data_IF_404913066049
#
_entry.id   IF_404913066049
#
_cell.length_a   1.000
_cell.length_b   1.000
_cell.length_c   1.000
_cell.angle_alpha   90.00
_cell.angle_beta   90.00
_cell.angle_gamma   90.00
#
_symmetry.space_group_name_H-M   'P 1'
#
loop_
_entity.id
_entity.type
_entity.pdbx_description
1 polymer ?
#
# COMPACT_ATOMS: atom_id res chain seq x y z
N UNK A 1 13.42 18.51 12.45
CA UNK A 1 12.83 17.27 12.83
C UNK A 1 12.73 15.94 11.13
N UNK A 2 11.53 16.47 10.21
CA UNK A 2 11.34 15.45 9.40
C UNK A 2 12.19 14.88 8.46
N UNK A 3 13.36 16.04 8.48
CA UNK A 3 14.97 15.36 7.60
C UNK A 3 15.59 14.21 8.68
N UNK A 4 15.31 14.27 10.11
CA UNK A 4 15.76 13.29 10.52
C UNK A 4 15.17 11.88 10.73
N UNK A 5 13.69 12.53 11.00
CA UNK A 5 12.96 11.30 10.85
C UNK A 5 12.45 10.28 9.89
N UNK A 6 12.80 11.08 8.63
CA UNK A 6 12.94 10.49 7.18
C UNK A 6 14.25 9.64 6.85
N UNK A 7 15.04 10.41 7.54
CA UNK A 7 16.35 9.76 7.53
C UNK A 7 16.89 8.53 8.28
N UNK A 8 15.43 8.55 8.99
CA UNK A 8 15.86 6.97 10.02
C UNK A 8 15.30 6.49 9.74
N UNK A 9 13.94 6.16 9.38
CA UNK A 9 12.94 5.65 8.33
C UNK A 9 13.73 4.94 7.03
N UNK A 10 14.59 6.39 6.36
CA UNK A 10 15.17 5.25 5.12
C UNK A 10 16.35 4.52 5.51
N UNK A 11 16.66 4.57 6.54
CA UNK A 11 17.90 3.84 7.25
C UNK A 11 17.45 1.94 8.08
N UNK A 12 16.33 2.45 8.20
CA UNK A 12 15.53 1.21 8.63
C UNK A 12 15.18 0.27 7.11
N UNK A 13 15.93 -0.10 6.35
CA UNK A 13 16.08 -0.88 5.29
C UNK A 13 15.03 -1.96 5.22
N UNK A 14 14.96 -2.71 6.27
CA UNK A 14 14.19 -4.05 7.51
C UNK A 14 12.77 -3.90 7.11
N UNK A 15 12.43 -2.36 7.20
CA UNK A 15 11.10 -2.39 7.80
C UNK A 15 10.50 -1.51 5.84
N UNK A 16 11.17 -1.19 5.18
CA UNK A 16 10.93 -0.43 4.01
C UNK A 16 10.57 -1.82 3.04
N UNK A 17 11.97 -3.06 3.29
CA UNK A 17 11.65 -4.65 2.32
C UNK A 17 10.58 -5.16 2.93
N UNK A 18 10.26 -5.40 4.08
CA UNK A 18 9.35 -6.24 4.68
C UNK A 18 8.05 -5.67 4.26
N UNK A 19 7.47 -4.24 3.67
CA UNK A 19 6.45 -3.48 2.87
C UNK A 19 6.30 -3.76 2.01
N UNK A 20 7.86 -3.93 0.79
CA UNK A 20 7.84 -4.61 -0.62
C UNK A 20 7.62 -5.78 -0.77
N UNK A 21 8.04 -6.54 -0.06
CA UNK A 21 7.81 -8.14 -0.34
C UNK A 21 6.23 -8.58 0.58
N UNK A 22 5.60 -7.93 1.23
CA UNK A 22 3.87 -8.17 1.37
C UNK A 22 3.50 -7.83 -0.08
N UNK A 23 3.33 -6.57 -0.95
CA UNK A 23 2.66 -5.79 -1.83
C UNK A 23 3.28 -6.82 -3.14
N UNK A 24 4.64 -7.27 -2.84
CA UNK A 24 4.99 -7.83 -3.96
C UNK A 24 4.42 -9.38 -3.92
N UNK A 25 4.04 -9.99 -3.12
CA UNK A 25 3.86 -11.98 -2.56
C UNK A 25 1.89 -11.38 -3.42
N UNK A 26 0.99 -10.31 -2.98
CA UNK A 26 0.17 -10.37 -2.63
C UNK A 26 -0.23 -9.75 -3.93
N UNK A 27 0.98 -8.93 -5.18
CA UNK A 27 0.70 -8.79 -6.44
C UNK A 27 0.48 -10.15 -7.30
N UNK A 28 1.67 -10.90 -7.29
CA UNK A 28 1.70 -12.44 -7.75
C UNK A 28 0.67 -13.24 -7.49
N UNK A 29 0.04 -13.55 -6.32
CA UNK A 29 -0.79 -14.30 -6.15
C UNK A 29 -2.32 -13.64 -6.98
N UNK A 30 -2.39 -12.65 -6.46
CA UNK A 30 -3.63 -11.81 -7.28
C UNK A 30 -3.43 -12.07 -9.03
N UNK A 31 -2.06 -11.60 -9.52
CA UNK A 31 -2.05 -11.70 -11.00
C UNK A 31 -2.26 -13.33 -11.36
N UNK A 32 -1.63 -13.89 -10.61
CA UNK A 32 -1.88 -15.77 -11.16
C UNK A 32 -3.16 -15.87 -11.39
N UNK A 33 -4.25 -15.43 -10.23
CA UNK A 33 -5.42 -16.08 -10.43
C UNK A 33 -6.47 -15.35 -11.10
N UNK A 34 -5.81 -14.16 -11.78
CA UNK A 34 -6.65 -13.48 -12.81
C UNK A 34 -6.46 -13.28 -13.94
N UNK A 35 -4.86 -13.80 -14.84
CA UNK A 35 -4.67 -14.31 -15.77
C UNK A 35 -5.24 -14.49 -16.57
N UNK A 36 -5.70 -13.83 -17.72
CA UNK A 36 -6.25 -14.04 -19.14
C UNK A 36 -7.74 -14.21 -18.69
N UNK A 37 -8.91 -13.69 -18.54
CA UNK A 37 -10.09 -14.42 -18.37
C UNK A 37 -10.79 -14.22 -19.67
N UNK A 38 -11.23 -15.39 -20.31
CA UNK A 38 -12.38 -15.10 -21.69
C UNK A 38 -13.24 -14.40 -21.96
N UNK A 39 -13.60 -14.65 -22.93
CA UNK A 39 -14.91 -13.43 -23.29
C UNK A 39 -16.45 -13.92 -23.33
N UNK A 40 -16.61 -14.92 -22.14
CA UNK A 40 -17.92 -15.71 -22.26
C UNK A 40 -18.94 -15.30 -21.22
N UNK A 41 -20.28 -15.61 -21.26
CA UNK A 41 -21.35 -14.80 -20.31
C UNK A 41 -20.45 -14.90 -18.63
N UNK A 42 -20.20 -16.62 -18.40
CA UNK A 42 -19.24 -16.34 -17.26
C UNK A 42 -18.31 -15.77 -16.57
N UNK A 43 -17.72 -14.92 -17.95
CA UNK A 43 -16.63 -14.39 -17.50
C UNK A 43 -16.83 -12.91 -17.68
N UNK A 44 -18.00 -12.25 -17.17
CA UNK A 44 -18.34 -11.05 -16.65
C UNK A 44 -18.42 -11.29 -14.92
N UNK A 45 -19.13 -12.45 -14.49
CA UNK A 45 -18.71 -12.57 -13.09
C UNK A 45 -16.79 -12.85 -12.29
N UNK A 46 -15.88 -13.15 -13.49
CA UNK A 46 -15.01 -13.35 -12.61
C UNK A 46 -13.77 -11.91 -12.98
N UNK A 47 -14.38 -11.24 -14.32
CA UNK A 47 -14.47 -9.86 -13.66
C UNK A 47 -14.55 -9.37 -13.02
N UNK A 48 -15.81 -9.00 -12.38
CA UNK A 48 -16.04 -8.18 -11.38
C UNK A 48 -15.28 -8.60 -10.14
N UNK A 49 -15.41 -10.36 -9.89
CA UNK A 49 -14.72 -10.90 -8.91
C UNK A 49 -13.26 -10.39 -8.72
N UNK A 50 -12.28 -10.46 -10.16
CA UNK A 50 -10.90 -9.48 -9.99
C UNK A 50 -11.06 -8.29 -9.40
N UNK A 51 -11.30 -7.49 -10.27
CA UNK A 51 -11.68 -6.33 -9.54
C UNK A 51 -12.13 -6.09 -7.73
N UNK A 52 -13.08 -6.79 -7.13
CA UNK A 52 -13.30 -7.15 -6.14
C UNK A 52 -12.07 -7.61 -5.09
N UNK A 53 -11.26 -8.61 -5.79
CA UNK A 53 -10.46 -9.47 -5.10
C UNK A 53 -9.23 -8.09 -5.06
N UNK A 54 -8.93 -7.50 -5.85
CA UNK A 54 -8.06 -6.57 -5.80
C UNK A 54 -8.43 -5.49 -4.92
N UNK A 55 -9.49 -4.55 -4.84
CA UNK A 55 -10.05 -3.79 -3.69
C UNK A 55 -9.68 -4.03 -2.36
N UNK A 56 -10.16 -5.67 -1.96
CA UNK A 56 -9.75 -6.36 -0.75
C UNK A 56 -8.37 -6.19 -0.46
N UNK A 57 -7.63 -6.62 -1.67
CA UNK A 57 -5.95 -7.07 -0.78
C UNK A 57 -5.56 -5.48 -1.12
N UNK A 58 -5.67 -4.67 -1.29
CA UNK A 58 -5.29 -3.73 -1.55
C UNK A 58 -5.58 -3.04 0.21
N UNK A 59 -6.78 -3.19 0.43
CA UNK A 59 -7.06 -2.75 2.03
C UNK A 59 -6.67 -3.82 2.93
N UNK A 60 -6.60 -5.13 2.92
CA UNK A 60 -5.95 -5.70 4.53
C UNK A 60 -4.32 -5.58 3.75
N UNK A 61 -3.77 -5.24 2.98
CA UNK A 61 -2.06 -5.44 3.16
C UNK A 61 -2.14 -3.86 3.66
N UNK A 62 -2.71 -2.77 3.80
CA UNK A 62 -2.47 -1.32 4.21
C UNK A 62 -3.25 -1.68 5.73
N UNK A 63 -4.05 -2.20 6.11
CA UNK A 63 -4.53 -2.77 7.82
C UNK A 63 -3.48 -3.29 8.17
N UNK A 64 -2.98 -4.99 7.16
CA UNK A 64 -1.36 -5.39 8.07
C UNK A 64 -0.11 -4.60 8.65
N UNK A 65 -0.24 -3.72 7.68
CA UNK A 65 0.83 -2.59 7.25
C UNK A 65 0.97 -1.70 8.48
N UNK A 66 -0.68 -1.28 9.05
CA UNK A 66 -0.34 -0.21 10.02
C UNK A 66 -0.92 -1.30 11.44
N UNK A 67 -0.87 -2.09 11.37
CA UNK A 67 -0.65 -2.95 12.80
C UNK A 67 0.29 -3.03 13.32
N UNK A 68 1.59 -3.58 12.22
CA UNK A 68 2.96 -4.16 12.50
C UNK A 68 3.69 -2.80 12.75
N UNK A 69 3.05 -1.74 12.66
CA UNK A 69 4.08 -0.40 12.61
C UNK A 69 3.72 0.00 14.00
N UNK A 70 2.19 0.27 14.31
CA UNK A 70 1.92 1.11 15.33
C UNK A 70 2.37 0.68 16.67
N UNK A 71 2.66 -0.71 17.19
CA UNK A 71 3.00 -1.15 18.20
C UNK A 71 4.58 -0.56 18.46
N UNK A 72 5.15 -1.07 17.32
CA UNK A 72 6.91 0.17 17.50
C UNK A 72 6.98 1.47 17.71
N UNK A 73 6.28 2.14 16.64
CA UNK A 73 6.16 3.64 16.57
C UNK A 73 5.78 4.15 17.84
N UNK A 74 4.80 3.58 18.59
CA UNK A 74 4.14 3.78 20.18
C UNK A 74 5.52 3.66 21.44
N UNK A 75 5.88 3.19 21.43
CA UNK A 75 7.18 2.56 21.86
C UNK A 75 7.84 3.82 22.20
N UNK A 76 8.65 4.14 21.22
CA UNK A 76 9.40 5.10 20.89
C UNK A 76 8.51 6.25 21.26
N UNK A 77 7.98 6.72 20.81
CA UNK A 77 6.68 7.81 21.39
C UNK A 77 6.29 8.12 22.38
N UNK A 78 6.14 6.83 23.32
CA UNK A 78 6.26 6.99 24.89
C UNK A 78 7.73 7.18 25.14
N UNK A 79 8.78 7.19 25.01
CA UNK A 79 10.20 7.34 25.31
C UNK A 79 10.56 8.88 25.42
N UNK A 80 10.02 9.29 24.06
CA UNK A 80 10.49 11.03 24.06
C UNK A 80 9.65 11.72 24.77
N UNK A 81 8.08 11.63 24.91
CA UNK A 81 7.47 12.04 25.20
C UNK A 81 7.29 12.24 26.89
N UNK A 82 8.21 11.32 27.44
CA UNK A 82 8.67 10.67 28.83
C UNK A 82 9.90 12.32 28.79
N UNK A 83 10.95 13.06 27.65
CA UNK A 83 12.15 13.00 28.18
C UNK A 83 11.13 14.87 27.51
N UNK A 84 10.04 15.61 27.46
CA UNK A 84 9.67 16.86 27.00
C UNK A 84 10.03 17.30 25.64
N UNK A 85 10.87 16.34 25.23
CA UNK A 85 11.46 17.12 23.88
C UNK A 85 10.53 18.05 22.66
N UNK A 86 9.48 17.30 22.97
CA UNK A 86 8.73 17.49 21.37
C UNK A 86 7.08 17.27 21.60
N UNK A 87 6.26 18.64 21.22
CA UNK A 87 5.21 18.94 20.74
C UNK A 87 4.43 17.52 19.99
N UNK A 88 3.06 16.95 20.38
CA UNK A 88 2.32 15.87 20.03
C UNK A 88 2.44 16.11 18.63
N UNK A 89 1.77 16.85 17.83
CA UNK A 89 1.16 17.28 16.42
C UNK A 89 2.22 17.65 15.62
N UNK A 90 3.35 18.32 16.15
CA UNK A 90 4.86 18.22 14.93
C UNK A 90 5.43 16.66 14.97
N UNK A 91 5.42 16.01 15.78
CA UNK A 91 5.79 14.89 15.50
C UNK A 91 4.48 13.64 14.56
N UNK A 92 3.90 13.63 14.99
CA UNK A 92 2.67 13.00 13.97
C UNK A 92 2.43 14.27 12.55
N UNK A 93 2.28 15.27 12.43
CA UNK A 93 2.98 15.40 10.85
C UNK A 93 3.68 15.25 9.85
N UNK A 94 4.73 15.62 10.92
CA UNK A 94 6.27 15.24 10.52
C UNK A 94 5.96 13.36 9.71
N UNK A 95 5.45 12.79 10.79
CA UNK A 95 5.69 11.21 10.34
C UNK A 95 4.67 10.91 9.60
N UNK A 96 3.23 11.51 9.43
CA UNK A 96 2.65 10.97 8.03
C UNK A 96 3.26 11.70 6.86
N UNK A 97 3.44 13.09 6.81
CA UNK A 97 4.25 13.24 5.46
C UNK A 97 5.19 12.25 5.26
N UNK A 98 6.03 11.43 6.05
CA UNK A 98 7.03 10.70 5.26
C UNK A 98 6.59 9.63 5.18
N UNK A 99 5.29 8.93 4.97
CA UNK A 99 4.67 7.79 5.13
C UNK A 99 3.78 7.90 3.97
N UNK A 100 2.81 9.11 3.63
CA UNK A 100 2.17 9.08 2.68
C UNK A 100 2.39 8.75 1.01
N UNK A 101 4.22 9.38 1.00
CA UNK A 101 4.34 8.97 -0.53
C UNK A 101 4.72 7.46 -0.82
N UNK A 102 4.86 6.76 0.26
CA UNK A 102 5.46 5.49 0.09
C UNK A 102 4.05 4.83 -0.16
N UNK A 103 2.74 5.33 0.63
CA UNK A 103 1.33 4.60 0.25
C UNK A 103 0.72 4.59 -0.31
N UNK A 104 1.44 5.83 -1.27
CA UNK A 104 0.93 5.76 -2.45
C UNK A 104 1.50 5.46 -3.96
N UNK A 105 2.78 5.39 -3.53
CA UNK A 105 3.55 4.84 -4.99
C UNK A 105 3.63 3.30 -4.60
N UNK A 106 3.40 2.27 -3.65
CA UNK A 106 3.45 1.08 -3.70
C UNK A 106 1.67 0.42 -4.42
N UNK A 107 0.74 1.18 -3.70
CA UNK A 107 -0.65 0.57 -4.40
C UNK A 107 -0.97 0.55 -6.27
N UNK A 108 -0.17 1.87 -6.50
CA UNK A 108 -0.27 2.84 -7.89
C UNK A 108 0.44 1.31 -8.88
N UNK A 109 1.87 0.82 -8.31
CA UNK A 109 2.49 -0.33 -8.63
C UNK A 109 1.47 -1.33 -8.82
N UNK A 110 1.13 -1.77 -8.01
CA UNK A 110 0.16 -2.85 -7.94
C UNK A 110 -1.09 -2.57 -8.46
N UNK A 111 -1.81 -1.58 -8.59
CA UNK A 111 -2.50 -1.51 -9.54
C UNK A 111 -2.67 -1.46 -10.97
N UNK A 112 -1.25 -1.09 -11.30
CA UNK A 112 -0.97 -1.06 -12.60
C UNK A 112 -0.99 -2.40 -13.29
N UNK A 113 0.01 -3.15 -12.32
CA UNK A 113 0.44 -4.53 -13.14
C UNK A 113 -0.66 -5.66 -13.03
N UNK A 114 -1.87 -5.60 -11.66
CA UNK A 114 -2.85 -6.16 -11.85
C UNK A 114 -4.06 -5.42 -13.05
N UNK A 115 -4.13 -4.93 -13.60
CA UNK A 115 -4.84 -3.80 -14.48
C UNK A 115 -4.51 -4.71 -15.50
N UNK A 116 -2.94 -4.57 -16.13
CA UNK A 116 -2.54 -5.34 -16.90
C UNK A 116 -3.02 -6.72 -17.37
N UNK A 117 -2.50 -7.30 -16.25
CA UNK A 117 -3.06 -8.44 -15.81
C UNK A 117 -4.36 -9.37 -16.35
N UNK A 118 -5.21 -8.65 -15.96
CA UNK A 118 -7.15 -8.54 -16.54
C UNK A 118 -6.96 -8.79 -17.73
N UNK A 119 -6.06 -8.25 -18.58
CA UNK A 119 -6.38 -7.58 -19.62
C UNK A 119 -8.11 -6.56 -19.83
N UNK A 120 -8.32 -5.38 -19.11
CA UNK A 120 -9.29 -4.53 -19.19
C UNK A 120 -8.90 -3.26 -20.40
N UNK A 121 -9.96 -2.94 -20.81
CA UNK A 121 -9.82 -1.65 -21.43
C UNK A 121 -8.72 -0.90 -21.44
N UNK A 122 -7.42 -0.80 -22.54
CA UNK A 122 -6.33 0.22 -22.71
C UNK A 122 -7.07 1.49 -22.50
N UNK A 123 -8.21 2.34 -21.79
CA UNK A 123 -8.51 3.14 -22.17
C UNK A 123 -7.82 4.23 -20.70
N UNK A 124 -7.17 5.26 -20.80
CA UNK A 124 -6.44 5.83 -19.62
C UNK A 124 -7.35 6.75 -18.60
N UNK A 125 -8.33 6.94 -19.33
CA UNK A 125 -9.73 7.48 -17.98
C UNK A 125 -10.07 6.44 -17.53
N UNK A 126 -10.40 5.41 -17.72
CA UNK A 126 -10.85 4.00 -16.82
C UNK A 126 -9.68 3.68 -15.93
N UNK A 127 -8.60 3.73 -16.18
CA UNK A 127 -7.12 3.42 -15.51
C UNK A 127 -7.21 4.33 -14.53
N UNK A 128 -7.27 5.42 -14.79
CA UNK A 128 -7.09 6.66 -13.60
C UNK A 128 -8.46 6.24 -12.17
N UNK A 129 -9.58 6.20 -12.95
CA UNK A 129 -10.81 6.08 -11.98
C UNK A 129 -10.37 4.82 -11.36
N UNK A 130 -9.63 3.70 -11.78
CA UNK A 130 -9.60 2.41 -10.97
C UNK A 130 -8.32 2.68 -10.24
N UNK A 131 -7.14 3.68 -10.38
CA UNK A 131 -6.19 4.15 -9.00
C UNK A 131 -6.65 4.79 -7.90
N UNK A 132 -7.97 5.28 -8.67
CA UNK A 132 -8.59 6.48 -7.51
C UNK A 132 -9.41 5.46 -6.59
N UNK A 133 -10.16 4.23 -6.87
CA UNK A 133 -10.64 3.44 -6.04
C UNK A 133 -9.73 2.72 -5.40
#
# INVERSE_FOLDING_TARGET
>A
LMKRTTMNNWRDRVYLLSRFTEVIILMVVILAITFQIDNDQTSIQDRVSSVYLCLIGTVVSVAISASLVFPIQRTVYQRERASRMYRVSSYYISQQICEVPFQVILPLIFTSVVYYGIGLQSTFTVFAEFCVL
#
